data_IF_572145285560
#
_entry.id   IF_572145285560
#
_cell.length_a   1.000
_cell.length_b   1.000
_cell.length_c   1.000
_cell.angle_alpha   90.00
_cell.angle_beta   90.00
_cell.angle_gamma   90.00
#
_symmetry.space_group_name_H-M   'P 1'
#
loop_
_entity.id
_entity.type
_entity.pdbx_description
1 polymer ?
#
# COMPACT_ATOMS: atom_id res chain seq x y z
N UNK A 1 -13.55 -10.65 21.12
CA UNK A 1 -13.80 -11.70 20.81
C UNK A 1 -14.29 -12.55 19.48
N UNK A 2 -13.23 -12.30 18.42
CA UNK A 2 -14.05 -12.65 17.34
C UNK A 2 -14.66 -13.88 16.61
N UNK A 3 -14.97 -14.55 17.35
CA UNK A 3 -15.16 -15.68 17.26
C UNK A 3 -16.31 -16.44 17.49
N UNK A 4 -17.34 -15.40 16.68
CA UNK A 4 -18.85 -15.36 16.76
C UNK A 4 -19.43 -16.21 15.88
N UNK A 5 -18.75 -16.45 14.76
CA UNK A 5 -19.28 -17.19 13.47
C UNK A 5 -18.01 -17.02 12.76
N UNK A 6 -17.15 -18.54 11.95
CA UNK A 6 -16.33 -18.76 11.07
C UNK A 6 -16.51 -17.47 10.09
N UNK A 7 -17.88 -17.58 9.52
CA UNK A 7 -17.74 -16.97 8.37
C UNK A 7 -17.33 -15.09 8.82
N UNK A 8 -17.84 -14.95 9.82
CA UNK A 8 -17.96 -13.04 10.36
C UNK A 8 -16.19 -12.80 10.75
N UNK A 9 -15.83 -13.85 11.14
CA UNK A 9 -14.16 -13.89 10.99
C UNK A 9 -13.34 -14.07 9.84
N UNK A 10 -13.79 -14.52 8.60
CA UNK A 10 -13.17 -14.37 7.59
C UNK A 10 -13.54 -12.84 6.96
N UNK A 11 -14.61 -12.58 7.08
CA UNK A 11 -15.49 -11.10 6.74
C UNK A 11 -14.34 -9.96 7.22
N UNK A 12 -14.38 -9.78 8.37
CA UNK A 12 -13.38 -9.52 9.27
C UNK A 12 -11.99 -9.42 8.78
N UNK A 13 -10.93 -10.87 8.68
CA UNK A 13 -9.97 -10.66 7.54
C UNK A 13 -10.05 -9.89 6.77
N UNK A 14 -11.33 -10.39 5.34
CA UNK A 14 -10.71 -9.68 4.14
C UNK A 14 -11.01 -8.08 4.31
N UNK A 15 -11.49 -7.46 5.06
CA UNK A 15 -12.20 -6.37 5.41
C UNK A 15 -10.39 -5.91 6.16
N UNK A 16 -9.91 -6.08 7.51
CA UNK A 16 -9.01 -5.99 7.48
C UNK A 16 -7.83 -5.85 6.61
N UNK A 17 -7.65 -6.92 5.78
CA UNK A 17 -6.38 -7.08 4.56
C UNK A 17 -7.11 -6.05 3.62
N UNK A 18 -7.89 -5.66 3.22
CA UNK A 18 -7.98 -4.43 2.33
C UNK A 18 -7.92 -3.38 2.65
N UNK A 19 -8.12 -2.82 3.59
CA UNK A 19 -7.70 -1.41 4.93
C UNK A 19 -6.26 -1.49 4.87
N UNK A 20 -5.84 -2.63 4.99
CA UNK A 20 -4.03 -2.47 5.08
C UNK A 20 -3.36 -2.73 3.79
N UNK A 21 -3.76 -3.27 2.69
CA UNK A 21 -3.51 -2.96 1.89
C UNK A 21 -3.38 -1.38 0.90
N UNK A 22 -4.46 -0.66 0.68
CA UNK A 22 -5.23 0.31 1.15
C UNK A 22 -4.23 1.65 1.77
N UNK A 23 -4.15 1.40 3.09
CA UNK A 23 -2.76 1.98 3.71
C UNK A 23 -1.78 1.66 3.46
N UNK A 24 -1.00 0.11 2.88
CA UNK A 24 -0.03 0.28 2.16
C UNK A 24 0.32 1.13 1.41
N UNK A 25 -0.27 1.44 0.51
CA UNK A 25 -0.26 2.03 -0.64
C UNK A 25 0.08 3.15 -0.83
N UNK A 26 -1.37 3.66 0.61
CA UNK A 26 -0.96 5.26 0.87
C UNK A 26 0.77 5.87 1.34
N UNK A 27 1.05 5.01 2.64
CA UNK A 27 1.63 5.12 3.05
C UNK A 27 3.56 5.00 2.37
N UNK A 28 2.96 4.54 1.41
CA UNK A 28 4.41 4.30 0.43
C UNK A 28 4.32 5.47 -0.54
N UNK A 29 3.59 5.81 -1.18
CA UNK A 29 3.17 7.00 -1.76
C UNK A 29 3.58 8.08 -1.31
N UNK A 30 3.24 8.35 0.14
CA UNK A 30 3.67 9.36 1.31
C UNK A 30 5.28 9.46 1.78
N UNK A 31 5.85 8.34 1.77
CA UNK A 31 7.25 8.18 2.04
C UNK A 31 7.72 8.64 0.85
N UNK A 32 7.68 7.97 -0.49
CA UNK A 32 8.31 8.72 -1.83
C UNK A 32 8.13 9.97 -1.28
N UNK A 33 6.76 10.67 -1.52
CA UNK A 33 6.66 12.23 -1.54
C UNK A 33 7.47 13.09 -0.80
N UNK A 34 7.53 12.81 0.50
CA UNK A 34 8.40 13.49 1.54
C UNK A 34 9.92 13.50 1.46
N UNK A 35 10.19 12.00 0.68
CA UNK A 35 11.70 12.18 0.27
C UNK A 35 11.87 13.09 -0.65
N UNK A 36 11.33 13.05 -1.69
CA UNK A 36 11.37 13.87 -2.70
C UNK A 36 11.00 15.48 -2.81
N UNK A 37 10.64 15.42 -1.29
CA UNK A 37 10.14 17.61 -0.61
C UNK A 37 8.34 17.54 -1.18
N UNK A 38 8.08 16.71 -2.34
CA UNK A 38 7.03 16.91 -2.67
C UNK A 38 6.25 17.09 -1.67
N UNK A 39 4.71 17.98 -2.02
CA UNK A 39 3.66 17.76 -1.32
C UNK A 39 2.71 16.32 -1.02
N UNK A 40 2.38 16.38 0.24
CA UNK A 40 1.59 14.89 0.39
C UNK A 40 0.18 14.85 0.20
N UNK A 41 0.04 16.39 0.34
CA UNK A 41 -1.48 16.60 0.54
C UNK A 41 -2.29 17.15 -1.49
N UNK A 42 -1.17 17.36 -2.15
CA UNK A 42 -1.68 18.27 -3.16
C UNK A 42 -0.86 17.19 -4.46
N UNK A 43 -1.24 17.08 -5.27
CA UNK A 43 -0.71 16.64 -6.48
C UNK A 43 -1.57 15.00 -6.68
N UNK A 44 -1.74 14.26 -8.28
CA UNK A 44 -2.79 13.04 -8.41
C UNK A 44 -1.47 12.61 -8.65
N UNK A 45 -1.45 11.03 -8.38
CA UNK A 45 -0.82 9.75 -9.02
C UNK A 45 -0.54 9.64 -10.26
N UNK A 46 0.93 9.90 -11.59
CA UNK A 46 0.54 9.80 -12.76
C UNK A 46 1.63 8.77 -12.89
N UNK A 47 1.54 8.02 -14.13
CA UNK A 47 2.72 7.75 -14.65
C UNK A 47 3.67 8.18 -14.92
N UNK A 48 4.90 8.25 -14.43
CA UNK A 48 6.54 8.92 -14.99
C UNK A 48 6.83 8.62 -16.31
N UNK A 49 6.30 7.59 -16.68
CA UNK A 49 6.94 7.45 -18.06
C UNK A 49 6.30 8.53 -19.15
N UNK A 50 4.47 7.73 -18.78
CA UNK A 50 3.41 8.81 -20.04
C UNK A 50 3.00 10.68 -19.76
N UNK A 51 3.08 10.26 -18.52
CA UNK A 51 2.54 11.57 -17.53
C UNK A 51 1.01 11.74 -16.98
N UNK A 52 0.47 10.69 -17.72
CA UNK A 52 -0.77 10.41 -17.45
C UNK A 52 -1.24 10.04 -16.39
N UNK A 53 -2.28 10.65 -15.53
CA UNK A 53 -2.95 10.99 -14.16
C UNK A 53 -3.89 9.70 -13.96
N UNK A 54 -3.39 8.74 -13.36
CA UNK A 54 -4.09 7.33 -12.80
C UNK A 54 -5.41 7.64 -12.60
N UNK A 55 -6.46 7.27 -12.40
CA UNK A 55 -8.14 6.99 -12.36
C UNK A 55 -7.96 6.09 -11.28
N UNK A 56 -9.25 6.59 -10.13
CA UNK A 56 -9.40 5.33 -9.07
C UNK A 56 -9.06 3.87 -8.99
N UNK A 57 -9.61 3.26 -10.61
CA UNK A 57 -9.62 1.83 -10.78
C UNK A 57 -8.21 1.38 -10.63
N UNK A 58 -7.00 2.23 -11.46
CA UNK A 58 -5.77 2.53 -11.52
C UNK A 58 -5.24 2.09 -10.10
N UNK A 59 -5.45 2.72 -9.19
CA UNK A 59 -4.97 2.83 -7.73
C UNK A 59 -5.67 1.68 -6.77
N UNK A 60 -6.59 0.68 -7.15
CA UNK A 60 -7.04 -0.47 -6.29
C UNK A 60 -6.31 -1.37 -6.17
N UNK A 61 -5.39 -1.08 -4.95
CA UNK A 61 -4.08 -2.15 -4.34
C UNK A 61 -4.32 -3.62 -5.18
N UNK A 62 -3.13 -4.06 -5.47
CA UNK A 62 -2.88 -5.05 -6.02
C UNK A 62 -3.72 -5.71 -6.62
N UNK A 63 -4.86 -5.74 -7.19
CA UNK A 63 -5.82 -6.03 -7.96
C UNK A 63 -5.30 -5.10 -9.35
N UNK A 64 -5.29 -4.04 -9.33
CA UNK A 64 -5.08 -3.18 -10.72
C UNK A 64 -3.51 -3.55 -10.73
N UNK A 65 -2.62 -3.82 -10.28
CA UNK A 65 -1.20 -4.58 -10.79
C UNK A 65 -1.98 -6.15 -11.55
N UNK A 66 -2.42 -7.07 -10.95
CA UNK A 66 -2.72 -7.97 -11.72
C UNK A 66 -3.24 -7.68 -13.02
N UNK A 67 -4.75 -6.91 -12.74
CA UNK A 67 -5.08 -6.90 -14.27
C UNK A 67 -4.65 -6.24 -15.45
N UNK A 68 -3.74 -5.06 -14.76
CA UNK A 68 -2.61 -5.07 -16.09
C UNK A 68 -1.40 -5.60 -16.04
N UNK A 69 -1.17 -6.92 -15.71
CA UNK A 69 -0.27 -7.68 -15.62
C UNK A 69 1.56 -7.08 -15.46
N UNK A 70 1.52 -6.04 -14.42
CA UNK A 70 2.28 -5.24 -13.89
C UNK A 70 2.67 -4.15 -14.83
N UNK A 71 1.68 -3.78 -15.87
CA UNK A 71 2.30 -2.92 -16.97
C UNK A 71 1.04 -1.69 -16.41
N UNK A 72 1.72 -0.03 -17.06
CA UNK A 72 0.82 0.83 -17.26
C UNK A 72 -0.25 0.84 -18.57
N UNK A 73 -1.37 0.86 -17.89
CA UNK A 73 -2.98 0.79 -18.89
C UNK A 73 -2.98 1.83 -20.04
N UNK A 74 -1.87 2.67 -20.35
CA UNK A 74 -1.27 3.87 -21.16
C UNK A 74 -0.44 3.48 -22.56
N UNK A 75 0.72 3.43 -21.77
CA UNK A 75 1.54 3.47 -22.14
C UNK A 75 2.85 1.96 -22.21
N UNK A 76 2.23 1.38 -21.65
CA UNK A 76 2.45 -0.31 -21.52
C UNK A 76 4.14 -0.69 -20.66
N UNK A 77 4.65 0.55 -20.42
CA UNK A 77 5.40 0.29 -19.30
C UNK A 77 5.42 -0.37 -17.97
N UNK A 78 6.45 -1.21 -17.74
CA UNK A 78 6.62 -2.12 -16.30
C UNK A 78 6.56 -1.44 -15.41
N UNK A 79 5.86 -1.58 -14.73
CA UNK A 79 5.62 -1.33 -13.05
C UNK A 79 6.19 -2.37 -12.00
N UNK A 80 6.98 -1.12 -10.88
CA UNK A 80 7.40 -2.17 -10.54
C UNK A 80 6.36 -3.04 -9.08
N UNK A 81 6.86 -3.83 -9.35
CA UNK A 81 6.03 -5.23 -7.90
C UNK A 81 6.54 -4.92 -6.58
N UNK A 82 7.41 -4.11 -6.47
CA UNK A 82 7.07 -3.61 -5.15
C UNK A 82 6.43 -2.82 -4.10
N UNK A 83 5.66 -2.08 -4.64
CA UNK A 83 4.36 -1.95 -4.32
C UNK A 83 3.27 -2.71 -4.10
N UNK A 84 3.22 -3.12 -4.67
CA UNK A 84 2.32 -5.25 -4.39
C UNK A 84 3.27 -5.49 -3.23
N UNK A 85 4.07 -5.80 -3.14
CA UNK A 85 4.84 -6.15 -2.18
C UNK A 85 4.74 -5.55 -0.83
N UNK A 86 4.54 -4.30 -0.50
CA UNK A 86 4.29 -3.31 0.56
C UNK A 86 3.18 -3.41 0.95
N UNK A 87 2.06 -3.47 -0.06
CA UNK A 87 0.42 -3.53 0.13
C UNK A 87 0.46 -4.94 0.34
N UNK A 88 0.81 -5.85 0.05
CA UNK A 88 1.02 -7.07 0.54
C UNK A 88 1.13 -7.19 2.10
N UNK A 89 2.61 -6.99 2.49
CA UNK A 89 2.97 -6.94 3.88
C UNK A 89 1.95 -5.78 4.46
N UNK A 90 1.81 -4.93 4.43
CA UNK A 90 0.57 -4.18 5.23
C UNK A 90 -1.06 -4.96 5.02
N UNK A 91 -0.99 -5.43 4.27
CA UNK A 91 -2.55 -6.38 4.18
C UNK A 91 -2.05 -7.26 5.72
N UNK A 92 -1.58 -8.22 4.94
CA UNK A 92 -0.76 -9.54 6.58
C UNK A 92 -1.03 -8.60 7.49
N UNK A 93 -0.14 -7.86 7.82
CA UNK A 93 -0.16 -7.16 9.06
C UNK A 93 -1.19 -6.66 9.97
N UNK A 94 -1.99 -5.68 9.33
CA UNK A 94 -3.31 -5.87 9.62
C UNK A 94 -4.29 -6.94 9.49
N UNK A 95 -4.28 -7.86 9.00
CA UNK A 95 -4.84 -9.11 9.57
C UNK A 95 -4.75 -9.97 10.59
N UNK A 96 -2.94 -10.01 10.71
CA UNK A 96 -2.53 -10.62 12.05
C UNK A 96 -2.86 -10.11 13.16
N UNK A 97 -2.57 -8.51 13.52
CA UNK A 97 -3.02 -8.04 14.46
C UNK A 97 -4.35 -7.89 14.94
N UNK A 98 -5.38 -7.95 13.73
CA UNK A 98 -6.96 -8.31 13.72
C UNK A 98 -7.27 -9.42 14.98
N UNK A 99 -6.43 -10.39 14.27
CA UNK A 99 -6.08 -11.87 14.73
C UNK A 99 -5.75 -12.19 15.85
N UNK A 100 -4.83 -11.25 16.81
CA UNK A 100 -4.07 -11.42 17.73
C UNK A 100 -4.67 -10.43 18.82
N UNK A 101 -5.58 -9.66 18.30
CA UNK A 101 -5.65 -8.70 19.40
C UNK A 101 -7.00 -8.14 19.45
N UNK A 102 -8.40 -8.99 18.55
CA UNK A 102 -9.14 -8.51 18.24
C UNK A 102 -9.73 -7.11 18.19
N UNK A 103 -10.59 -7.01 18.28
CA UNK A 103 -10.89 -5.47 18.04
C UNK A 103 -10.86 -4.27 19.66
N UNK A 104 -9.83 -4.42 19.53
CA UNK A 104 -9.45 -3.57 20.65
C UNK A 104 -8.50 -2.68 21.00
N UNK A 105 -8.50 -1.10 21.61
CA UNK A 105 -7.81 0.07 21.89
C UNK A 105 -6.39 -0.92 21.71
N UNK A 106 -5.58 -2.12 21.90
CA UNK A 106 -4.70 -2.18 21.94
C UNK A 106 -4.18 -2.95 20.39
N UNK A 107 -5.04 -3.18 19.78
CA UNK A 107 -4.97 -3.27 18.38
C UNK A 107 -4.76 -2.17 17.21
N UNK A 108 -5.28 -0.94 17.95
CA UNK A 108 -5.44 0.53 17.42
C UNK A 108 -4.06 1.03 17.72
N UNK A 109 -3.24 0.50 18.95
CA UNK A 109 -2.10 1.33 18.88
C UNK A 109 -1.26 0.66 18.48
N UNK A 110 -1.18 -0.75 18.07
CA UNK A 110 -0.20 -1.58 17.13
C UNK A 110 -0.49 -1.57 15.71
N UNK A 111 -1.57 -1.01 15.30
CA UNK A 111 -1.44 -0.81 13.78
C UNK A 111 -1.27 0.45 13.40
N UNK A 112 -1.19 2.12 14.55
CA UNK A 112 -0.61 2.89 14.76
C UNK A 112 1.04 2.94 15.06
N UNK A 113 1.31 2.21 15.44
CA UNK A 113 3.13 1.48 15.32
C UNK A 113 3.56 0.48 14.34
N UNK A 114 2.62 0.06 13.58
CA UNK A 114 3.17 -0.35 12.45
C UNK A 114 3.40 0.35 11.20
N UNK A 115 2.21 1.52 10.95
CA UNK A 115 1.99 2.31 10.11
C UNK A 115 3.01 2.95 9.78
N UNK A 116 3.24 3.15 11.16
CA UNK A 116 5.14 4.40 11.75
C UNK A 116 5.80 3.35 11.29
N UNK A 117 6.01 2.25 11.34
CA UNK A 117 7.17 1.16 11.05
C UNK A 117 7.44 0.87 9.49
N UNK A 118 6.34 0.77 8.84
CA UNK A 118 6.40 0.66 7.75
C UNK A 118 6.62 1.76 7.26
N UNK A 119 6.34 3.24 7.20
CA UNK A 119 6.66 5.03 6.43
C UNK A 119 7.91 4.98 6.72
N UNK A 120 8.65 4.56 7.88
CA UNK A 120 9.73 4.53 8.18
C UNK A 120 10.73 4.18 7.25
N UNK A 121 10.49 2.57 7.35
CA UNK A 121 11.26 1.27 6.36
C UNK A 121 11.38 2.32 5.12
N UNK A 122 10.22 2.41 4.41
CA UNK A 122 10.44 2.92 3.19
C UNK A 122 10.67 3.99 2.85
N UNK A 123 10.88 5.14 3.66
CA UNK A 123 11.56 5.94 3.90
C UNK A 123 13.66 6.30 4.29
N UNK A 124 13.48 5.08 4.87
CA UNK A 124 15.07 5.21 5.26
C UNK A 124 15.83 4.18 3.72
N UNK A 125 15.22 3.94 2.76
CA UNK A 125 15.82 2.75 1.72
C UNK A 125 16.18 3.97 1.08
N UNK A 126 18.00 3.39 0.64
CA UNK A 126 18.89 4.37 -0.09
C UNK A 126 18.31 4.38 -1.38
N UNK A 127 18.14 5.85 -1.79
CA UNK A 127 17.67 6.33 -2.90
C UNK A 127 18.48 5.90 -4.28
N UNK A 128 19.91 5.00 -4.13
CA UNK A 128 20.40 4.18 -5.00
C UNK A 128 19.71 3.33 -5.93
N UNK A 129 18.37 2.59 -5.03
CA UNK A 129 17.82 1.31 -5.42
C UNK A 129 16.77 2.07 -5.65
N UNK A 130 16.09 3.47 -5.40
CA UNK A 130 15.05 4.03 -6.03
C UNK A 130 15.19 4.17 -7.41
N UNK A 131 16.66 4.67 -7.76
CA UNK A 131 16.70 5.33 -9.25
C UNK A 131 16.53 4.21 -10.68
N UNK A 132 16.58 2.47 -10.40
CA UNK A 132 16.69 2.15 -11.26
C UNK A 132 15.41 1.22 -10.97
N UNK A 133 14.46 1.36 -10.24
CA UNK A 133 13.03 1.29 -9.86
C UNK A 133 12.00 1.90 -9.48
N UNK A 134 11.97 3.07 -9.45
CA UNK A 134 11.05 3.75 -9.53
C UNK A 134 10.58 4.58 -10.75
N UNK A 135 11.65 3.67 -11.68
CA UNK A 135 10.66 4.67 -13.09
C UNK A 135 9.26 4.02 -13.64
N UNK A 136 8.35 4.67 -12.53
CA UNK A 136 7.39 4.15 -12.93
C UNK A 136 5.86 4.16 -12.49
N UNK A 137 5.86 4.44 -11.06
CA UNK A 137 4.60 4.86 -9.73
C UNK A 137 4.89 5.99 -9.00
N UNK A 138 4.27 6.88 -9.01
CA UNK A 138 3.64 7.85 -8.20
C UNK A 138 2.68 8.67 -8.70
#
# INVERSE_FOLDING_TARGET
>A
MLHLTPAFTVYCCFVAALLGACMGSFLNCMAWRVVHGESVLRGRSHCDVCGHVLTAGDLIPVVSYLVHRGRCRWCGAKLSARHVWGEAAAAVTFTALLLRYDISLQMLEALLLACVLLACTWANRPAHICFFVFSGFC
#
